data_IF_718030008320
#
_entry.id   IF_718030008320
#
_cell.length_a   1.000
_cell.length_b   1.000
_cell.length_c   1.000
_cell.angle_alpha   90.00
_cell.angle_beta   90.00
_cell.angle_gamma   90.00
#
_symmetry.space_group_name_H-M   'P 1'
#
loop_
_entity.id
_entity.type
_entity.pdbx_description
1 polymer ?
#
# COMPACT_ATOMS: atom_id res chain seq x y z
N UNK A 1 -27.85 4.92 5.78
CA UNK A 1 -26.88 5.11 7.07
C UNK A 1 -27.44 6.20 7.83
N UNK A 2 -27.35 6.24 9.31
CA UNK A 2 -28.01 7.26 10.13
C UNK A 2 -26.74 8.59 9.61
N UNK A 3 -27.20 10.33 9.88
CA UNK A 3 -26.37 10.65 9.72
C UNK A 3 -25.59 10.85 11.17
N UNK A 4 -26.08 10.31 12.51
CA UNK A 4 -24.99 9.87 13.53
C UNK A 4 -23.78 9.03 13.16
N UNK A 5 -24.24 8.03 12.59
CA UNK A 5 -23.50 6.74 12.18
C UNK A 5 -22.54 7.05 11.22
N UNK A 6 -22.88 8.04 9.51
CA UNK A 6 -21.94 8.70 9.31
C UNK A 6 -20.76 9.62 10.05
N UNK A 7 -21.21 10.57 10.73
CA UNK A 7 -20.30 11.47 11.45
C UNK A 7 -19.88 11.02 12.39
N UNK A 8 -19.68 9.17 12.86
CA UNK A 8 -18.95 8.72 13.70
C UNK A 8 -17.80 8.17 12.99
N UNK A 9 -18.07 7.66 11.87
CA UNK A 9 -16.77 7.15 10.63
C UNK A 9 -15.93 8.36 10.03
N UNK A 10 -16.53 9.22 10.13
CA UNK A 10 -15.30 10.35 9.55
C UNK A 10 -14.94 11.12 10.55
N UNK A 11 -15.03 10.69 11.89
CA UNK A 11 -14.31 11.22 13.20
C UNK A 11 -13.52 9.89 13.60
N UNK A 12 -13.24 8.94 13.13
CA UNK A 12 -12.83 7.91 13.32
C UNK A 12 -11.59 7.70 11.89
N UNK A 13 -12.24 7.99 11.16
CA UNK A 13 -11.46 8.51 9.50
C UNK A 13 -10.64 9.62 9.90
N UNK A 14 -10.99 10.84 10.19
CA UNK A 14 -10.17 11.45 10.81
C UNK A 14 -8.72 11.15 11.63
N UNK A 15 -8.61 10.33 12.68
CA UNK A 15 -8.21 9.83 13.73
C UNK A 15 -7.20 9.14 12.91
N UNK A 16 -7.30 7.81 11.91
CA UNK A 16 -6.56 7.39 11.53
C UNK A 16 -5.33 8.05 10.43
N UNK A 17 -6.33 9.49 9.96
CA UNK A 17 -5.30 9.94 8.95
C UNK A 17 -4.45 11.06 9.66
N UNK A 18 -5.06 11.72 10.89
CA UNK A 18 -3.96 11.86 11.54
C UNK A 18 -3.11 10.96 12.06
N UNK A 19 -2.74 9.61 12.76
CA UNK A 19 -2.12 9.10 13.00
C UNK A 19 -0.71 8.75 11.68
N UNK A 20 -1.45 8.79 10.23
CA UNK A 20 -0.63 8.49 9.38
C UNK A 20 -0.29 9.98 9.42
N UNK A 21 0.01 10.92 9.11
CA UNK A 21 0.44 11.97 9.01
C UNK A 21 1.25 12.00 10.40
N UNK A 22 1.28 11.97 11.13
CA UNK A 22 2.16 12.48 12.60
C UNK A 22 3.03 11.00 13.34
N UNK A 23 2.88 9.72 12.37
CA UNK A 23 3.95 8.87 13.37
C UNK A 23 5.08 9.13 13.82
N UNK A 24 5.79 10.69 13.05
CA UNK A 24 6.90 10.94 14.38
C UNK A 24 6.68 11.48 15.27
N UNK A 25 5.45 12.21 15.79
CA UNK A 25 5.13 12.92 16.41
C UNK A 25 4.70 12.29 17.73
N UNK A 26 4.44 12.63 18.62
CA UNK A 26 4.38 12.06 20.30
C UNK A 26 2.51 11.94 19.78
N UNK A 27 2.00 10.73 20.01
CA UNK A 27 0.53 10.60 19.62
C UNK A 27 0.13 9.83 20.92
N UNK A 28 -0.16 10.58 21.93
CA UNK A 28 -1.19 10.18 23.16
C UNK A 28 -2.60 10.64 23.19
N UNK A 29 -2.88 9.78 23.85
CA UNK A 29 -4.58 9.72 24.49
C UNK A 29 -5.51 10.68 24.32
N UNK A 30 -4.55 12.24 24.98
CA UNK A 30 -5.36 13.20 24.49
C UNK A 30 -5.14 13.81 23.42
N UNK A 31 -4.15 14.05 22.73
CA UNK A 31 -4.16 14.41 21.32
C UNK A 31 -4.71 13.67 20.37
N UNK A 32 -5.31 12.22 20.23
CA UNK A 32 -5.94 11.67 19.05
C UNK A 32 -7.33 11.46 19.65
N UNK A 33 -8.18 11.63 20.85
CA UNK A 33 -9.44 11.94 21.25
C UNK A 33 -9.66 13.30 21.14
N UNK A 34 -8.81 14.41 21.34
CA UNK A 34 -9.21 15.66 20.48
C UNK A 34 -9.50 15.55 19.26
N UNK A 35 -8.76 15.25 18.53
CA UNK A 35 -8.81 14.88 16.97
C UNK A 35 -10.04 14.27 16.65
N UNK A 36 -10.93 13.62 17.27
CA UNK A 36 -12.26 12.72 16.91
C UNK A 36 -13.13 13.55 17.87
N UNK A 37 -12.85 14.55 18.69
CA UNK A 37 -13.92 15.39 19.23
C UNK A 37 -15.05 14.62 20.30
N UNK A 38 -13.98 13.21 20.98
CA UNK A 38 -14.49 13.03 22.21
C UNK A 38 -13.57 12.97 23.25
N UNK A 39 -14.51 13.00 24.70
CA UNK A 39 -13.24 12.62 25.68
C UNK A 39 -12.94 11.57 25.40
N UNK A 40 -11.11 11.38 26.43
CA UNK A 40 -10.61 9.98 26.24
C UNK A 40 -11.12 8.83 26.75
N UNK A 41 -11.97 8.85 27.50
CA UNK A 41 -12.55 7.59 27.99
C UNK A 41 -13.55 7.43 26.92
N UNK A 42 -14.46 7.62 26.44
CA UNK A 42 -15.16 7.33 24.96
C UNK A 42 -14.85 7.16 23.95
N UNK A 43 -13.66 7.25 23.56
CA UNK A 43 -12.99 7.84 22.31
C UNK A 43 -11.76 6.43 22.55
N UNK A 44 -11.24 6.46 23.65
CA UNK A 44 -10.53 4.46 24.00
C UNK A 44 -11.30 3.57 24.01
N UNK A 45 -12.73 3.48 24.46
CA UNK A 45 -13.46 2.20 24.36
C UNK A 45 -14.13 2.20 22.84
N UNK A 46 -14.25 3.66 22.35
CA UNK A 46 -14.90 3.24 20.77
C UNK A 46 -13.86 2.46 19.64
N UNK A 47 -12.67 3.35 20.17
CA UNK A 47 -11.52 3.03 19.18
C UNK A 47 -11.30 1.40 19.53
N UNK A 48 -11.24 1.26 20.83
CA UNK A 48 -11.20 -0.48 20.94
C UNK A 48 -12.03 -1.49 20.38
N UNK A 49 -13.65 -0.68 20.45
CA UNK A 49 -14.52 -1.69 19.88
C UNK A 49 -14.83 -1.75 18.17
N UNK A 50 -14.26 -0.86 17.66
CA UNK A 50 -13.94 -0.51 16.28
C UNK A 50 -12.83 -1.05 15.72
N UNK A 51 -11.68 -1.38 15.81
CA UNK A 51 -10.96 -1.60 15.48
C UNK A 51 -9.93 -2.98 16.30
N UNK A 52 -10.41 -3.35 17.67
CA UNK A 52 -10.56 -4.27 18.27
C UNK A 52 -8.99 -4.27 18.73
N UNK A 53 -8.32 -3.20 18.81
CA UNK A 53 -7.05 -2.85 19.29
C UNK A 53 -6.91 -1.62 20.01
N UNK A 54 -6.06 -1.17 21.58
CA UNK A 54 -6.29 -0.21 21.59
C UNK A 54 -5.13 0.81 20.76
N UNK A 55 -5.10 2.62 20.88
CA UNK A 55 -5.07 2.74 20.07
C UNK A 55 -3.45 2.96 20.04
N UNK A 56 -2.88 3.04 21.18
CA UNK A 56 -1.61 3.13 21.72
C UNK A 56 -1.05 1.51 20.65
N UNK A 57 -1.42 0.59 20.92
CA UNK A 57 -1.52 -0.46 20.06
C UNK A 57 -1.52 -0.68 18.40
N UNK A 58 -2.20 0.26 17.75
CA UNK A 58 -2.56 0.45 16.81
C UNK A 58 -1.44 1.56 16.10
N UNK A 59 -1.00 2.57 16.93
CA UNK A 59 0.15 3.61 16.43
C UNK A 59 1.88 2.65 16.64
N UNK A 60 1.69 2.19 17.74
CA UNK A 60 2.98 1.13 17.44
C UNK A 60 2.71 -0.45 16.01
N UNK A 61 1.77 -0.58 15.96
CA UNK A 61 1.81 -1.70 14.66
C UNK A 61 1.87 -0.72 13.48
N UNK A 62 1.20 0.55 13.42
CA UNK A 62 1.93 1.53 12.69
C UNK A 62 3.24 1.76 11.91
N UNK A 63 3.49 2.59 13.40
CA UNK A 63 5.54 2.55 13.37
C UNK A 63 6.33 0.77 12.72
N UNK A 64 5.84 0.22 13.59
CA UNK A 64 6.51 -1.15 13.20
C UNK A 64 6.76 -1.56 11.57
N UNK A 65 4.91 -0.98 10.84
CA UNK A 65 5.02 -1.65 9.36
C UNK A 65 5.96 -0.93 8.81
N UNK A 66 5.65 1.08 9.09
CA UNK A 66 6.61 1.60 8.70
C UNK A 66 7.89 0.91 8.59
N UNK A 67 8.85 1.03 9.84
CA UNK A 67 9.87 0.36 10.31
C UNK A 67 10.22 -0.76 9.19
N UNK A 68 9.79 -2.15 9.39
CA UNK A 68 9.82 -2.72 8.59
C UNK A 68 10.29 -2.56 6.96
N UNK A 69 9.42 -1.82 6.53
CA UNK A 69 9.54 -1.59 4.96
C UNK A 69 10.66 -0.74 4.95
N UNK A 70 11.08 0.23 5.61
CA UNK A 70 11.97 0.88 5.63
C UNK A 70 13.82 0.32 5.61
N UNK A 71 13.35 -1.31 6.73
CA UNK A 71 14.37 -2.32 6.47
C UNK A 71 14.09 -2.85 5.45
N UNK A 72 13.28 -3.29 4.71
CA UNK A 72 13.34 -3.92 3.41
C UNK A 72 13.64 -3.01 2.49
N UNK A 73 14.28 -1.81 2.35
CA UNK A 73 13.74 -1.10 0.96
C UNK A 73 14.80 -0.14 1.21
N UNK A 74 15.14 0.20 2.35
CA UNK A 74 16.19 1.85 2.30
C UNK A 74 17.69 1.14 2.81
N UNK A 75 18.25 0.67 2.20
CA UNK A 75 19.87 0.84 2.31
C UNK A 75 20.62 1.15 3.12
N UNK A 76 20.39 2.81 2.65
CA UNK A 76 21.49 3.67 3.32
C UNK A 76 20.82 4.29 4.84
N UNK A 77 20.00 3.79 5.39
CA UNK A 77 19.05 4.17 6.74
C UNK A 77 19.75 3.23 7.64
N UNK A 78 20.38 3.75 8.73
CA UNK A 78 21.15 2.58 9.62
C UNK A 78 19.80 1.73 10.59
N UNK A 79 19.72 0.70 10.91
CA UNK A 79 18.84 0.04 11.99
C UNK A 79 18.63 1.05 12.96
N UNK A 80 20.05 1.75 13.71
CA UNK A 80 19.59 2.28 14.95
C UNK A 80 18.43 3.81 14.40
N UNK A 81 19.02 4.31 13.34
CA UNK A 81 17.95 5.18 12.96
C UNK A 81 16.43 5.11 13.23
N UNK A 82 15.88 3.64 12.02
CA UNK A 82 14.96 2.50 12.00
C UNK A 82 14.36 2.94 13.20
N UNK A 83 15.22 2.26 14.45
CA UNK A 83 14.66 1.90 15.66
C UNK A 83 13.86 3.07 16.64
N UNK A 84 14.99 4.27 16.56
CA UNK A 84 14.25 5.74 16.69
C UNK A 84 13.53 6.45 16.38
N UNK A 85 13.39 5.84 15.14
CA UNK A 85 12.21 7.08 14.37
C UNK A 85 10.83 6.03 14.49
N UNK A 86 10.56 4.47 14.67
CA UNK A 86 9.62 3.57 15.24
C UNK A 86 9.22 3.82 16.35
N UNK A 87 10.00 5.26 17.42
CA UNK A 87 9.41 5.19 19.01
C UNK A 87 10.08 4.74 19.77
N UNK A 88 11.38 4.01 19.63
CA UNK A 88 11.68 2.90 20.98
C UNK A 88 13.04 3.66 21.20
N UNK A 89 13.28 3.29 22.78
CA UNK A 89 13.95 4.70 23.35
C UNK A 89 15.53 4.22 23.03
N UNK A 90 15.92 2.49 22.87
CA UNK A 90 17.00 1.94 22.25
C UNK A 90 16.76 0.81 21.04
N UNK A 91 17.85 0.48 20.28
CA UNK A 91 17.94 -0.53 19.07
C UNK A 91 17.59 -1.62 19.55
N UNK A 92 17.66 -1.90 20.58
CA UNK A 92 17.72 -3.32 21.01
C UNK A 92 16.08 -3.95 21.85
N UNK A 93 15.79 -2.85 22.29
CA UNK A 93 14.49 -2.88 22.42
C UNK A 93 13.80 -2.38 21.16
N UNK A 94 14.26 -1.93 19.97
CA UNK A 94 13.44 -2.67 18.90
C UNK A 94 13.53 -3.85 18.21
N UNK A 95 14.96 -4.20 18.48
CA UNK A 95 15.04 -5.68 17.83
C UNK A 95 14.71 -6.84 18.36
N UNK A 96 14.46 -6.52 19.91
CA UNK A 96 13.59 -7.54 20.94
C UNK A 96 11.90 -7.69 20.38
N UNK A 97 11.74 -6.31 20.18
CA UNK A 97 10.30 -6.25 19.58
C UNK A 97 9.76 -7.09 18.36
N UNK A 98 10.70 -7.02 17.76
CA UNK A 98 10.85 -7.11 16.20
C UNK A 98 10.90 -8.28 16.12
N UNK A 99 11.94 -9.16 16.71
CA UNK A 99 12.39 -10.41 16.59
C UNK A 99 10.96 -11.38 17.20
N UNK A 100 10.67 -10.64 17.94
CA UNK A 100 8.95 -10.89 18.57
C UNK A 100 7.86 -11.33 17.71
N UNK A 101 7.95 -10.05 16.99
CA UNK A 101 7.10 -10.05 16.07
C UNK A 101 6.92 -10.92 14.47
N UNK A 102 7.91 -11.00 13.96
CA UNK A 102 8.31 -11.84 12.88
C UNK A 102 9.39 -12.60 12.86
N UNK A 103 9.61 -13.16 14.06
CA UNK A 103 10.58 -14.40 13.90
C UNK A 103 12.29 -13.75 14.29
N UNK A 104 12.28 -12.86 12.98
CA UNK A 104 13.34 -12.33 12.92
C UNK A 104 14.60 -11.42 13.40
N UNK A 105 15.23 -11.18 13.07
CA UNK A 105 16.08 -9.47 13.56
C UNK A 105 15.59 -8.55 12.57
N UNK A 106 15.96 -7.08 12.87
CA UNK A 106 16.15 -6.05 12.13
C UNK A 106 17.25 -6.23 10.96
N UNK A 107 17.79 -6.70 11.35
CA UNK A 107 19.06 -7.25 10.43
C UNK A 107 18.98 -7.96 9.38
N UNK A 108 18.55 -9.45 9.97
CA UNK A 108 18.16 -10.12 9.07
C UNK A 108 17.17 -9.67 8.10
N UNK A 109 16.39 -9.75 9.29
CA UNK A 109 15.19 -8.98 7.92
C UNK A 109 15.13 -8.21 6.84
N UNK A 110 16.20 -7.09 6.94
CA UNK A 110 16.57 -5.86 5.98
C UNK A 110 17.62 -7.28 5.08
N UNK A 111 18.22 -8.39 5.40
CA UNK A 111 19.19 -9.04 4.38
C UNK A 111 18.24 -9.71 3.70
N UNK A 112 17.16 -10.65 3.71
CA UNK A 112 16.53 -11.04 3.30
C UNK A 112 15.23 -11.48 4.66
N UNK A 113 14.05 -10.40 4.22
CA UNK A 113 12.79 -10.55 4.88
C UNK A 113 12.20 -11.96 4.63
N UNK A 114 11.64 -11.95 5.64
CA UNK A 114 10.05 -13.39 5.60
C UNK A 114 8.94 -12.36 5.40
N UNK A 115 8.54 -13.03 4.31
CA UNK A 115 7.05 -11.82 4.48
C UNK A 115 6.12 -13.12 4.90
N UNK A 116 5.84 -14.16 5.24
CA UNK A 116 5.23 -14.49 5.85
C UNK A 116 4.43 -13.86 7.17
N UNK A 117 5.47 -14.71 8.17
CA UNK A 117 5.13 -14.10 9.66
C UNK A 117 4.68 -12.64 9.64
N UNK A 118 4.96 -11.54 8.61
CA UNK A 118 5.16 -10.07 8.49
C UNK A 118 3.47 -9.80 8.19
N UNK A 119 3.35 -10.78 7.25
CA UNK A 119 2.09 -10.17 6.40
C UNK A 119 1.44 -10.78 7.57
N UNK A 120 1.30 -11.89 8.12
CA UNK A 120 0.31 -12.55 9.25
C UNK A 120 0.10 -11.76 10.61
N UNK A 121 1.46 -10.99 10.99
CA UNK A 121 1.47 -9.82 11.96
C UNK A 121 0.61 -8.91 11.69
N UNK A 122 -0.14 -8.50 10.18
CA UNK A 122 -0.26 -7.26 9.74
C UNK A 122 -1.80 -7.55 9.32
N UNK A 123 -2.13 -8.32 8.83
CA UNK A 123 -3.36 -9.19 8.29
C UNK A 123 -4.69 -7.88 9.46
N UNK A 124 -4.81 -8.48 10.64
CA UNK A 124 -5.95 -7.89 11.81
C UNK A 124 -5.76 -6.29 11.47
N UNK A 125 -4.30 -5.81 11.47
CA UNK A 125 -4.44 -4.15 11.28
C UNK A 125 -5.04 -3.93 9.95
N UNK A 126 -4.42 -4.46 8.86
CA UNK A 126 -5.12 -3.87 7.46
C UNK A 126 -6.43 -4.50 7.33
N UNK A 127 -6.59 -5.30 7.97
CA UNK A 127 -8.68 -5.41 7.89
C UNK A 127 -9.44 -4.47 8.21
N UNK A 128 -8.61 -4.19 9.86
CA UNK A 128 -9.69 -3.42 10.97
C UNK A 128 -9.55 -2.06 10.09
N UNK A 129 -8.08 -1.44 9.38
CA UNK A 129 -8.08 -0.40 8.46
C UNK A 129 -9.39 -0.02 7.29
N UNK A 130 -9.18 -0.90 6.77
CA UNK A 130 -9.81 -1.14 5.39
C UNK A 130 -10.73 -1.04 5.56
N UNK A 131 -11.43 -1.49 6.59
CA UNK A 131 -13.23 -0.85 6.83
C UNK A 131 -13.63 0.19 7.31
N UNK A 132 -12.75 1.11 7.68
CA UNK A 132 -12.85 2.45 7.72
C UNK A 132 -12.32 3.54 7.20
N UNK A 133 -11.29 2.75 6.32
CA UNK A 133 -10.63 3.74 5.23
C UNK A 133 -11.51 4.32 3.88
N UNK A 134 -12.59 3.36 3.84
CA UNK A 134 -13.47 3.80 2.85
C UNK A 134 -13.72 5.14 2.63
N UNK A 135 -12.47 5.53 2.13
CA UNK A 135 -12.86 7.31 1.28
C UNK A 135 -13.96 7.11 0.25
N UNK A 136 -15.37 7.77 0.56
CA UNK A 136 -15.93 7.54 -0.10
C UNK A 136 -15.81 8.39 -1.47
N UNK A 137 -15.44 7.87 -2.16
CA UNK A 137 -14.90 8.24 -3.94
C UNK A 137 -16.22 8.77 -4.16
N UNK A 138 -15.93 9.86 -5.37
CA UNK A 138 -17.13 10.27 -6.06
C UNK A 138 -16.96 10.25 -7.58
N UNK A 139 -18.48 10.45 -7.85
CA UNK A 139 -18.38 10.59 -9.65
C UNK A 139 -17.07 11.28 -10.26
N UNK A 140 -17.33 12.69 -9.86
CA UNK A 140 -16.58 13.90 -9.95
C UNK A 140 -14.49 13.43 -10.24
N UNK A 141 -14.29 12.85 -9.30
CA UNK A 141 -13.09 12.10 -9.15
C UNK A 141 -12.16 11.19 -10.10
N UNK A 142 -13.17 10.39 -10.80
CA UNK A 142 -13.01 9.71 -11.48
C UNK A 142 -12.76 10.79 -13.46
N UNK A 143 -11.76 10.55 -14.00
CA UNK A 143 -11.72 11.55 -15.01
C UNK A 143 -11.07 10.67 -16.87
N UNK A 144 -12.14 10.81 -17.20
CA UNK A 144 -11.85 9.47 -18.29
C UNK A 144 -11.18 10.43 -19.22
N UNK A 145 -9.72 9.49 -19.69
CA UNK A 145 -8.77 9.93 -20.64
C UNK A 145 -8.41 8.87 -21.51
N UNK A 146 -7.63 9.59 -22.59
CA UNK A 146 -6.72 8.52 -23.81
C UNK A 146 -5.52 8.68 -22.94
N UNK A 147 -5.43 6.95 -22.61
CA UNK A 147 -3.86 7.47 -22.22
C UNK A 147 -2.81 6.68 -23.57
N UNK A 148 -1.29 6.76 -23.62
CA UNK A 148 -0.94 6.46 -24.72
C UNK A 148 -0.20 4.94 -24.27
N UNK A 149 -0.10 4.09 -25.37
CA UNK A 149 0.60 2.61 -24.85
C UNK A 149 1.85 3.06 -24.96
N UNK A 150 2.18 1.97 -23.46
CA UNK A 150 3.20 2.78 -22.60
C UNK A 150 4.39 0.87 -22.75
N UNK A 151 5.52 0.64 -23.77
CA UNK A 151 6.47 -0.22 -23.47
C UNK A 151 6.96 -0.48 -22.18
N UNK A 152 6.69 -1.49 -21.27
CA UNK A 152 7.66 -2.02 -19.96
C UNK A 152 8.05 -3.10 -20.26
N UNK A 153 8.79 -3.17 -18.76
CA UNK A 153 9.90 -4.33 -18.77
C UNK A 153 8.78 -4.93 -17.47
N UNK A 154 8.51 -6.05 -17.41
CA UNK A 154 7.58 -6.90 -16.57
C UNK A 154 8.36 -8.12 -15.92
N UNK A 155 7.84 -7.96 -14.61
CA UNK A 155 8.41 -9.21 -13.61
C UNK A 155 6.63 -9.91 -13.62
N UNK A 156 6.36 -10.93 -13.78
CA UNK A 156 5.37 -11.72 -13.41
C UNK A 156 5.55 -12.66 -12.01
N UNK A 157 4.68 -11.94 -11.11
CA UNK A 157 4.37 -12.80 -9.71
C UNK A 157 2.96 -13.71 -9.99
N UNK A 158 3.29 -15.16 -10.14
CA UNK A 158 1.89 -16.10 -9.88
C UNK A 158 2.75 -17.40 -8.78
N UNK A 159 1.48 -17.25 -8.48
CA UNK A 159 1.11 -18.22 -6.95
C UNK A 159 1.05 -17.15 -5.60
N UNK A 160 1.32 -17.92 -4.59
CA UNK A 160 1.36 -17.51 -3.42
C UNK A 160 1.99 -15.89 -3.45
N UNK A 161 0.46 -15.58 -2.57
CA UNK A 161 0.57 -14.08 -2.45
C UNK A 161 1.95 -13.76 -1.41
N UNK A 162 2.30 -14.64 -0.22
CA UNK A 162 3.57 -14.48 1.05
C UNK A 162 4.65 -14.75 -0.10
N UNK A 163 4.88 -14.83 -1.14
CA UNK A 163 6.10 -14.78 -2.11
C UNK A 163 5.93 -13.61 -2.77
N UNK A 164 5.21 -12.74 -2.82
CA UNK A 164 5.04 -11.19 -3.97
C UNK A 164 6.35 -10.56 -2.86
N UNK A 165 6.73 -10.17 -2.47
CA UNK A 165 7.55 -9.74 -1.17
C UNK A 165 9.27 -9.94 -1.99
N UNK A 166 9.33 -11.26 -1.90
CA UNK A 166 10.74 -11.63 -2.50
C UNK A 166 10.51 -11.60 -4.39
N UNK A 167 9.69 -11.13 -4.89
CA UNK A 167 9.23 -10.82 -6.47
C UNK A 167 9.50 -9.50 -6.39
N UNK A 168 9.03 -8.70 -5.60
CA UNK A 168 8.99 -7.50 -5.85
C UNK A 168 10.15 -6.64 -5.08
N UNK A 169 11.25 -7.61 -4.65
CA UNK A 169 13.16 -7.05 -4.22
C UNK A 169 14.02 -7.49 -5.46
N UNK A 170 13.55 -9.29 -5.79
CA UNK A 170 14.19 -9.62 -7.20
C UNK A 170 13.91 -8.29 -8.60
N UNK A 171 12.15 -7.68 -8.64
CA UNK A 171 12.33 -6.95 -9.51
C UNK A 171 12.98 -5.28 -9.33
N UNK A 172 13.20 -5.18 -7.93
CA UNK A 172 13.83 -3.68 -7.28
C UNK A 172 15.29 -4.14 -7.88
N UNK A 173 15.57 -5.23 -7.30
CA UNK A 173 17.43 -5.24 -7.49
C UNK A 173 17.37 -4.88 -9.33
N UNK A 174 16.55 -5.73 -10.01
CA UNK A 174 17.09 -5.81 -11.22
C UNK A 174 16.90 -4.22 -11.84
N UNK A 175 15.66 -3.36 -11.40
CA UNK A 175 15.56 -2.11 -11.83
C UNK A 175 16.53 -0.97 -11.49
N UNK A 176 17.65 -1.61 -10.46
CA UNK A 176 18.87 -0.79 -9.92
C UNK A 176 19.72 -1.05 -10.82
N UNK A 177 20.24 -2.41 -11.03
CA UNK A 177 21.25 -2.62 -12.43
C UNK A 177 20.66 -2.38 -13.93
N UNK A 178 19.64 -2.37 -14.21
CA UNK A 178 19.49 -1.70 -15.44
C UNK A 178 19.16 -0.05 -15.30
N UNK A 179 19.62 0.35 -14.41
CA UNK A 179 19.01 2.12 -14.24
C UNK A 179 18.05 2.95 -14.61
N UNK A 180 16.73 1.87 -14.35
CA UNK A 180 15.28 2.11 -14.36
C UNK A 180 15.14 2.96 -12.56
N UNK A 181 15.50 3.57 -12.75
CA UNK A 181 15.34 4.38 -11.37
C UNK A 181 13.61 5.15 -11.80
N UNK A 182 13.01 4.85 -10.52
CA UNK A 182 11.51 5.11 -10.46
C UNK A 182 10.75 7.00 -10.64
N UNK A 183 12.04 7.80 -10.59
CA UNK A 183 11.95 8.97 -10.99
C UNK A 183 11.93 9.19 -12.68
N UNK A 184 12.37 8.71 -13.17
CA UNK A 184 12.29 8.14 -14.61
C UNK A 184 11.86 7.66 -15.62
N UNK A 185 11.84 6.07 -14.99
CA UNK A 185 10.98 5.17 -15.41
C UNK A 185 9.74 4.77 -14.39
N UNK A 186 8.47 5.11 -15.06
CA UNK A 186 7.38 5.41 -14.53
C UNK A 186 6.50 3.65 -13.84
N UNK A 187 6.43 3.37 -12.77
CA UNK A 187 6.15 2.23 -12.08
C UNK A 187 4.65 1.79 -12.08
N UNK A 188 4.49 0.37 -12.57
CA UNK A 188 2.86 -0.18 -12.57
C UNK A 188 3.09 -0.95 -12.17
N UNK A 189 1.71 -1.30 -11.73
CA UNK A 189 1.23 -2.48 -11.29
C UNK A 189 -0.44 -3.23 -11.99
N UNK A 190 -0.38 -4.29 -12.33
CA UNK A 190 -1.28 -4.85 -13.17
C UNK A 190 -1.91 -5.58 -12.50
N UNK A 191 -3.07 -6.22 -12.07
CA UNK A 191 -4.08 -7.05 -11.06
C UNK A 191 -4.54 -8.54 -12.50
N UNK A 192 -4.06 -9.05 -12.42
CA UNK A 192 -4.28 -10.54 -13.13
C UNK A 192 -5.25 -11.57 -12.37
N UNK A 193 -5.24 -10.83 -10.97
CA UNK A 193 -6.53 -11.96 -10.67
C UNK A 193 -6.77 -10.74 -9.10
N UNK A 194 -8.16 -11.53 -8.50
CA UNK A 194 -8.05 -11.06 -7.28
C UNK A 194 -7.02 -10.83 -6.54
N UNK A 195 -7.56 -10.16 -5.59
CA UNK A 195 -6.29 -9.74 -4.49
C UNK A 195 -5.95 -11.28 -3.69
N UNK A 196 -7.49 -11.86 -3.50
CA UNK A 196 -7.43 -13.21 -2.93
C UNK A 196 -8.49 -13.84 -2.64
N UNK A 197 -8.23 -14.53 -4.41
CA UNK A 197 -8.64 -15.76 -5.04
C UNK A 197 -9.08 -16.75 -4.25
N UNK A 198 -9.69 -17.44 -4.69
CA UNK A 198 -10.08 -18.66 -3.98
C UNK A 198 -9.60 -19.98 -3.68
N UNK A 199 -8.04 -19.88 -4.46
CA UNK A 199 -6.72 -20.37 -4.25
C UNK A 199 -5.82 -19.43 -3.97
N UNK A 200 -4.79 -19.57 -3.56
CA UNK A 200 -3.87 -18.80 -3.22
C UNK A 200 -2.85 -19.28 -4.40
N UNK A 201 -2.79 -20.21 -5.26
CA UNK A 201 -1.96 -20.21 -6.10
C UNK A 201 -2.61 -19.31 -7.79
N UNK A 202 -3.67 -19.13 -7.55
CA UNK A 202 -4.12 -18.27 -8.81
C UNK A 202 -3.89 -17.13 -8.49
N UNK A 203 -3.25 -16.28 -7.61
CA UNK A 203 -2.90 -14.84 -7.51
C UNK A 203 -1.97 -14.84 -8.10
N UNK A 204 -2.38 -13.54 -9.29
CA UNK A 204 -0.97 -13.12 -10.17
C UNK A 204 -1.02 -11.66 -10.09
N UNK A 205 -0.24 -10.93 -10.14
CA UNK A 205 0.04 -9.78 -10.53
C UNK A 205 1.28 -9.40 -11.34
N UNK A 206 1.33 -8.68 -11.86
CA UNK A 206 2.79 -7.75 -13.19
C UNK A 206 3.08 -6.65 -12.52
N UNK A 207 4.70 -7.13 -11.88
CA UNK A 207 5.26 -5.59 -11.81
C UNK A 207 5.74 -4.79 -12.97
N UNK A 208 5.67 -4.36 -13.23
CA UNK A 208 5.84 -3.27 -14.56
C UNK A 208 7.08 -1.80 -13.96
N UNK A 209 8.15 -1.69 -15.26
CA UNK A 209 8.68 -0.53 -15.09
C UNK A 209 8.34 -0.06 -16.78
N UNK A 210 8.54 1.16 -16.97
CA UNK A 210 7.97 1.73 -18.18
C UNK A 210 9.49 2.07 -18.91
N UNK A 211 10.06 1.31 -19.99
CA UNK A 211 10.86 1.98 -20.63
C UNK A 211 11.32 1.96 -21.96
N UNK A 212 11.79 2.24 -22.93
CA UNK A 212 11.97 2.15 -24.11
C UNK A 212 13.47 1.57 -24.59
N UNK A 213 13.96 1.35 -23.42
CA UNK A 213 15.01 0.27 -23.92
C UNK A 213 14.90 -1.42 -24.37
N UNK A 214 15.31 -1.75 -25.23
CA UNK A 214 15.23 -3.52 -25.02
C UNK A 214 15.50 -3.80 -23.65
N UNK A 215 14.45 -4.93 -23.60
CA UNK A 215 14.51 -5.19 -22.30
C UNK A 215 15.05 -7.26 -22.72
N UNK A 216 16.21 -7.54 -22.48
CA UNK A 216 16.88 -8.61 -23.09
C UNK A 216 16.61 -9.58 -22.19
N UNK A 217 17.14 -11.21 -23.04
CA UNK A 217 16.77 -12.56 -21.80
C UNK A 217 17.99 -12.10 -20.61
N UNK A 218 17.32 -12.46 -19.77
CA UNK A 218 18.29 -12.16 -18.40
C UNK A 218 18.04 -13.34 -17.49
N UNK A 219 18.90 -13.39 -16.64
CA UNK A 219 18.52 -14.04 -15.34
C UNK A 219 17.58 -13.75 -14.02
N UNK A 220 16.88 -12.75 -14.60
CA UNK A 220 15.74 -12.26 -13.44
C UNK A 220 14.45 -12.18 -14.06
N UNK A 221 14.24 -13.31 -14.89
CA UNK A 221 12.72 -13.57 -15.41
C UNK A 221 12.23 -12.60 -15.56
N UNK A 222 12.01 -10.90 -16.19
CA UNK A 222 11.95 -10.01 -16.18
C UNK A 222 11.85 -10.03 -18.19
N UNK A 223 10.95 -9.43 -18.53
CA UNK A 223 10.41 -9.40 -20.28
C UNK A 223 10.11 -8.36 -20.70
N UNK A 224 9.99 -8.30 -21.84
CA UNK A 224 9.59 -6.97 -22.33
C UNK A 224 7.58 -7.38 -22.90
N UNK A 225 6.98 -6.46 -22.55
CA UNK A 225 5.83 -6.25 -22.38
C UNK A 225 4.83 -4.67 -22.80
N UNK A 226 3.78 -4.57 -22.77
CA UNK A 226 3.39 -3.16 -23.02
C UNK A 226 1.64 -2.91 -22.22
N UNK A 227 1.63 -2.11 -22.00
CA UNK A 227 0.14 -2.02 -21.19
C UNK A 227 -0.27 -1.15 -22.27
N UNK A 228 -1.75 -1.09 -23.15
CA UNK A 228 -2.39 -1.21 -23.79
C UNK A 228 -2.68 0.42 -24.13
N UNK A 229 -2.68 1.47 -25.07
CA UNK A 229 -3.16 2.80 -24.72
C UNK A 229 -4.89 2.76 -25.10
N UNK A 230 -5.16 3.99 -24.83
CA UNK A 230 -6.77 3.56 -25.44
C UNK A 230 -7.19 4.50 -23.89
N UNK A 231 -8.60 4.28 -24.28
CA UNK A 231 -9.79 5.32 -23.28
C UNK A 231 -9.47 4.30 -22.05
N UNK A 232 -9.43 5.10 -20.74
CA UNK A 232 -9.59 4.67 -19.77
C UNK A 232 -10.24 5.90 -18.26
N UNK A 233 -10.70 5.07 -17.62
CA UNK A 233 -11.60 5.92 -16.27
C UNK A 233 -10.17 5.67 -15.23
N UNK A 234 -9.72 6.89 -14.83
CA UNK A 234 -8.68 6.77 -14.38
C UNK A 234 -9.23 7.79 -13.12
N UNK A 235 -8.93 6.88 -11.52
CA UNK A 235 -9.26 7.56 -10.23
C UNK A 235 -7.74 7.57 -9.62
N UNK A 236 -7.44 9.52 -8.97
CA UNK A 236 -6.21 9.60 -7.99
C UNK A 236 -6.47 9.12 -6.85
N UNK A 237 -5.35 8.43 -6.28
CA UNK A 237 -5.53 7.91 -4.86
C UNK A 237 -4.27 8.56 -3.94
N UNK A 238 -4.89 9.02 -2.91
CA UNK A 238 -3.66 10.27 -2.35
C UNK A 238 -3.31 9.24 -0.94
N UNK A 239 -2.21 8.77 -0.29
CA UNK A 239 -1.80 8.07 1.07
C UNK A 239 -1.61 6.65 0.50
N UNK A 240 -2.15 6.23 1.42
CA UNK A 240 -1.53 4.24 1.39
C UNK A 240 -1.54 3.87 0.22
N UNK A 241 -0.28 3.91 -0.99
CA UNK A 241 -0.99 2.85 -2.32
C UNK A 241 -0.53 1.80 -1.98
N UNK A 242 -0.54 0.98 -0.95
CA UNK A 242 -0.98 -0.20 -0.51
C UNK A 242 -2.29 -0.77 -0.44
N UNK A 243 -3.17 0.01 -0.62
CA UNK A 243 -4.43 -0.12 -0.30
C UNK A 243 -4.86 0.44 -1.31
N UNK A 244 -5.50 -0.67 -2.46
CA UNK A 244 -5.60 0.23 -3.79
C UNK A 244 -7.38 -0.63 -4.49
N UNK A 245 -7.63 -1.67 -3.08
CA UNK A 245 -8.62 -2.09 -3.00
C UNK A 245 -10.03 -1.75 -3.25
N UNK A 246 -10.23 -0.71 -2.07
CA UNK A 246 -11.17 -0.04 -2.18
C UNK A 246 -11.05 1.09 -3.36
N UNK A 247 -11.00 1.77 -3.54
CA UNK A 247 -11.04 2.72 -4.68
C UNK A 247 -11.19 1.41 -6.38
N UNK A 248 -10.22 0.51 -6.31
CA UNK A 248 -10.60 -0.09 -7.17
C UNK A 248 -12.32 -0.58 -7.12
N UNK A 249 -12.44 -1.48 -6.25
CA UNK A 249 -13.67 -1.95 -6.00
C UNK A 249 -14.68 -0.60 -6.30
N UNK A 250 -14.52 1.01 -6.30
CA UNK A 250 -15.30 1.55 -6.05
C UNK A 250 -15.38 1.57 -7.57
N UNK A 251 -14.70 1.93 -8.94
CA UNK A 251 -14.56 1.64 -9.93
C UNK A 251 -15.66 0.81 -10.76
N UNK A 252 -15.38 -0.73 -9.77
CA UNK A 252 -16.40 -1.41 -10.85
C UNK A 252 -17.73 -1.65 -10.29
N UNK A 253 -17.66 -1.60 -9.29
CA UNK A 253 -19.22 -1.69 -8.26
C UNK A 253 -19.78 -0.75 -8.42
N UNK A 254 -19.73 1.16 -8.24
CA UNK A 254 -20.23 2.10 -7.80
C UNK A 254 -20.15 2.73 -9.25
N UNK A 255 -19.01 3.25 -9.74
CA UNK A 255 -19.06 4.13 -11.13
C UNK A 255 -19.26 3.63 -12.44
N UNK A 256 -18.61 2.46 -12.73
CA UNK A 256 -18.62 1.56 -14.13
C UNK A 256 -20.42 1.37 -13.96
N UNK A 257 -21.07 0.70 -13.29
CA UNK A 257 -22.51 0.81 -13.72
C UNK A 257 -23.22 2.38 -13.77
N UNK A 258 -23.21 3.13 -13.12
CA UNK A 258 -23.86 4.57 -13.09
C UNK A 258 -23.14 5.27 -14.11
N UNK A 259 -21.72 5.08 -14.97
CA UNK A 259 -21.14 5.73 -15.94
C UNK A 259 -22.33 5.81 -17.61
N UNK A 260 -22.23 4.37 -17.56
CA UNK A 260 -22.69 3.84 -18.84
C UNK A 260 -21.48 3.71 -19.46
N UNK A 261 -20.32 3.51 -19.24
CA UNK A 261 -19.36 3.32 -19.66
C UNK A 261 -19.03 1.91 -19.89
N UNK A 262 -18.58 1.14 -20.95
CA UNK A 262 -17.92 -0.79 -20.80
C UNK A 262 -16.63 -0.31 -20.24
N UNK A 263 -16.16 -1.61 -19.44
CA UNK A 263 -14.71 -1.81 -19.39
C UNK A 263 -13.97 -3.06 -20.80
N UNK A 264 -12.98 -2.35 -21.21
CA UNK A 264 -12.07 -3.41 -22.07
C UNK A 264 -11.89 -4.61 -21.50
N UNK A 265 -11.42 -5.61 -22.05
CA UNK A 265 -10.27 -6.93 -21.89
C UNK A 265 -9.06 -6.65 -21.38
N UNK A 266 -9.13 -5.49 -20.61
CA UNK A 266 -7.85 -5.20 -20.38
C UNK A 266 -7.76 -5.73 -18.66
N UNK A 267 -7.29 -5.89 -17.81
CA UNK A 267 -6.92 -5.94 -16.56
C UNK A 267 -6.76 -4.11 -15.80
N UNK A 268 -7.83 -3.75 -14.78
CA UNK A 268 -7.26 -2.49 -13.95
C UNK A 268 -5.88 -2.47 -13.67
N UNK A 269 -5.54 -1.39 -13.69
CA UNK A 269 -3.96 -1.11 -13.48
C UNK A 269 -3.37 -0.49 -12.55
N UNK A 270 -2.57 0.33 -12.08
CA UNK A 270 -2.30 1.05 -11.60
C UNK A 270 -0.74 1.63 -11.88
N UNK A 271 -0.52 3.32 -11.82
CA UNK A 271 0.65 3.91 -11.69
C UNK A 271 0.82 4.51 -10.68
N UNK A 272 2.06 4.18 -10.51
CA UNK A 272 2.76 4.65 -8.61
C UNK A 272 3.34 5.78 -8.89
N UNK A 273 2.64 7.02 -8.59
CA UNK A 273 3.62 8.86 -8.90
C UNK A 273 4.19 9.16 -8.15
N UNK A 274 3.70 8.91 -6.96
CA UNK A 274 5.10 9.00 -5.95
C UNK A 274 5.19 7.70 -5.36
N UNK A 275 6.07 7.35 -5.00
CA UNK A 275 7.12 5.66 -3.99
C UNK A 275 7.16 6.23 -3.00
N UNK A 276 7.21 5.34 -1.86
CA UNK A 276 7.66 5.24 -0.36
C UNK A 276 9.04 4.77 -0.72
N UNK A 277 10.40 4.95 -0.28
CA UNK A 277 10.51 5.62 0.37
C UNK A 277 10.97 7.60 0.11
N UNK A 278 10.42 7.90 -1.41
CA UNK A 278 11.15 9.11 -1.82
C UNK A 278 9.88 10.18 -0.97
N UNK A 279 9.15 9.75 -0.61
CA UNK A 279 8.07 10.65 -0.44
C UNK A 279 7.28 9.37 1.39
N UNK A 280 6.82 10.29 2.31
CA UNK A 280 5.83 9.71 3.45
C UNK A 280 4.91 8.71 2.83
N UNK A 281 4.58 7.64 3.51
CA UNK A 281 3.35 7.04 3.18
C UNK A 281 2.05 7.67 2.76
N UNK A 282 1.55 8.84 3.25
CA UNK A 282 0.31 9.86 3.15
C UNK A 282 0.52 10.52 1.98
N UNK A 283 1.36 11.29 2.12
CA UNK A 283 1.43 11.92 0.78
C UNK A 283 1.57 10.60 -0.30
N UNK A 284 1.86 9.64 -0.69
CA UNK A 284 2.06 8.41 -2.04
C UNK A 284 0.98 9.03 -2.88
N UNK A 285 1.50 9.00 -4.03
CA UNK A 285 0.02 9.01 -4.68
C UNK A 285 0.21 7.74 -6.01
N UNK A 286 -0.97 7.53 -6.43
CA UNK A 286 -1.01 6.57 -7.33
C UNK A 286 -2.27 6.74 -8.46
N UNK A 287 -2.39 6.67 -9.27
CA UNK A 287 -3.44 6.52 -10.40
C UNK A 287 -3.94 5.14 -10.70
N UNK A 288 -5.05 4.72 -10.21
CA UNK A 288 -5.99 3.70 -11.18
C UNK A 288 -6.54 3.47 -12.38
N UNK A 289 -6.22 2.68 -13.08
CA UNK A 289 -6.99 3.09 -14.58
C UNK A 289 -7.75 1.54 -14.50
N UNK A 290 -8.83 2.39 -14.67
CA UNK A 290 -10.15 0.62 -15.89
C UNK A 290 -9.79 1.08 -17.08
N UNK A 291 -9.80 0.12 -17.79
CA UNK A 291 -9.29 0.44 -19.42
C UNK A 291 -10.99 0.20 -19.62
N UNK A 292 -11.42 1.28 -20.56
CA UNK A 292 -12.55 1.04 -21.56
C UNK A 292 -12.81 0.85 -22.76
N UNK A 293 -14.05 0.44 -23.17
CA UNK A 293 -13.91 0.24 -24.69
C UNK A 293 -14.24 1.74 -25.43
#
# INVERSE_FOLDING_TARGET
>A
MTAAVQNYYERMQRVLDYIDRHLDDDLDLDVLSGVAAFSKFHFHRQFMATFGLSVHRYVQLARMKRASRRLAHRDAQSVTEIAMDAGYETPDAFARAFRQRFGQSPSSFRKSPDWEPWLAAFEPFDNARSKFMQKSFTPNEVVIRDVPPTRVAILEHRGDRTMLGDSLQRFIAWRKAAGLHPSTSPTFTVWRSERRPAQPADYAIDLCAGTDKPVEANGWNIKAGEIPGGRCAVLRVVGNADNLEPPALYLYRDWLPASGEEARDFPIYCQRLSIFPEVPEHEAVAELFLPLK
#
